data_IF_783453926180
#
_entry.id   IF_783453926180
#
_cell.length_a   1.000
_cell.length_b   1.000
_cell.length_c   1.000
_cell.angle_alpha   90.00
_cell.angle_beta   90.00
_cell.angle_gamma   90.00
#
_symmetry.space_group_name_H-M   'P 1'
#
loop_
_entity.id
_entity.type
_entity.pdbx_description
1 polymer ?
#
# COMPACT_ATOMS: atom_id res chain seq x y z
N UNK A 1 -15.94 35.17 21.80
CA UNK A 1 -15.08 34.41 20.63
C UNK A 1 -14.50 33.56 20.92
N UNK A 2 -14.92 32.56 20.97
CA UNK A 2 -13.84 31.38 21.45
C UNK A 2 -12.01 31.08 20.58
N UNK A 3 -11.29 31.61 20.62
CA UNK A 3 -9.85 31.07 20.20
C UNK A 3 -9.86 29.44 19.70
N UNK A 4 -10.16 29.08 18.24
CA UNK A 4 -9.84 27.77 18.22
C UNK A 4 -8.33 27.79 17.90
N UNK A 5 -7.62 26.44 19.12
CA UNK A 5 -6.13 26.81 18.68
C UNK A 5 -6.25 25.18 18.02
N UNK A 6 -5.02 25.44 16.84
CA UNK A 6 -5.22 24.39 16.16
C UNK A 6 -4.30 23.56 16.69
N UNK A 7 -4.60 22.07 16.29
CA UNK A 7 -3.72 21.12 17.38
C UNK A 7 -2.38 20.55 16.34
N UNK A 8 -1.50 20.52 16.72
CA UNK A 8 -0.78 19.94 16.25
C UNK A 8 -0.46 18.23 16.02
N UNK A 9 -0.40 17.91 15.23
CA UNK A 9 -0.17 16.04 15.33
C UNK A 9 1.24 15.76 14.77
N UNK A 10 1.90 15.26 15.17
CA UNK A 10 3.12 15.01 15.66
C UNK A 10 3.31 13.83 14.42
N UNK A 11 2.91 13.13 14.63
CA UNK A 11 2.71 11.50 13.52
C UNK A 11 2.20 12.07 11.55
N UNK A 12 1.76 13.37 11.88
CA UNK A 12 1.68 14.05 10.69
C UNK A 12 1.49 16.00 10.26
N UNK A 13 2.84 15.98 10.61
CA UNK A 13 2.86 17.63 11.04
C UNK A 13 2.19 18.75 9.89
N UNK A 14 2.27 18.10 8.43
CA UNK A 14 2.19 18.54 7.51
C UNK A 14 0.63 18.64 7.03
N UNK A 15 -0.08 17.36 7.58
CA UNK A 15 -1.44 17.20 7.54
C UNK A 15 -1.89 16.54 6.16
N UNK A 16 -0.36 15.49 5.83
CA UNK A 16 -0.81 14.50 4.86
C UNK A 16 -2.21 13.64 4.44
N UNK A 17 -2.29 13.61 5.54
CA UNK A 17 -4.07 13.07 5.41
C UNK A 17 -5.11 13.95 5.12
N UNK A 18 -5.04 15.51 5.17
CA UNK A 18 -6.22 16.28 4.77
C UNK A 18 -5.89 17.01 3.11
N UNK A 19 -4.21 16.59 2.46
CA UNK A 19 -4.08 16.65 1.32
C UNK A 19 -4.43 15.29 -0.30
N UNK A 20 -4.58 14.46 0.71
CA UNK A 20 -4.97 13.48 0.06
C UNK A 20 -6.33 13.64 -0.16
N UNK A 21 -6.82 13.19 -1.61
CA UNK A 21 -8.58 12.34 -1.66
C UNK A 21 -9.24 11.52 -0.89
N UNK A 22 -10.65 11.01 -0.66
CA UNK A 22 -11.18 10.60 -0.04
C UNK A 22 -10.61 8.90 -0.58
N UNK A 23 -10.82 9.13 -2.06
CA UNK A 23 -10.01 7.32 -2.29
C UNK A 23 -8.60 7.24 -2.11
N UNK A 24 -7.86 7.88 -2.14
CA UNK A 24 -6.75 7.99 -1.95
C UNK A 24 -6.26 7.66 -0.22
N UNK A 25 -7.19 8.06 0.58
CA UNK A 25 -7.62 7.62 2.31
C UNK A 25 -7.86 6.27 2.03
N UNK A 26 -8.91 6.16 1.51
CA UNK A 26 -9.34 4.52 1.44
C UNK A 26 -8.39 3.56 1.00
N UNK A 27 -8.16 3.69 0.07
CA UNK A 27 -6.82 3.07 -0.52
C UNK A 27 -5.92 2.91 0.20
N UNK A 28 -5.44 3.60 1.01
CA UNK A 28 -4.58 3.36 1.72
C UNK A 28 -4.85 2.91 3.39
N UNK A 29 -5.98 3.13 3.92
CA UNK A 29 -6.54 1.95 4.52
C UNK A 29 -6.77 0.69 4.57
N UNK A 30 -7.19 0.69 3.31
CA UNK A 30 -7.25 -0.84 3.15
C UNK A 30 -6.04 -1.60 2.78
N UNK A 31 -4.89 -0.82 2.11
CA UNK A 31 -3.14 -1.41 2.22
C UNK A 31 -3.13 -1.96 3.44
N UNK A 32 -2.73 -0.38 4.49
CA UNK A 32 -2.54 -0.52 5.89
C UNK A 32 -3.56 -1.65 6.73
N UNK A 33 -4.63 -2.12 6.23
CA UNK A 33 -5.20 -3.20 7.12
C UNK A 33 -4.98 -4.62 6.74
N UNK A 34 -4.75 -5.06 5.59
CA UNK A 34 -4.28 -5.94 4.84
C UNK A 34 -2.77 -6.10 5.21
N UNK A 35 -1.61 -5.21 5.48
CA UNK A 35 -0.26 -5.22 5.69
C UNK A 35 -0.44 -5.75 7.47
N UNK A 36 -1.44 -5.33 8.17
CA UNK A 36 -0.97 -5.25 9.42
C UNK A 36 -2.00 -6.78 10.30
N UNK A 37 -3.24 -6.66 9.18
CA UNK A 37 -3.68 -8.54 9.60
C UNK A 37 -2.91 -9.97 8.56
N UNK A 38 -2.17 -9.53 7.86
CA UNK A 38 -1.77 -10.46 6.82
C UNK A 38 -0.01 -10.73 6.68
N UNK A 39 0.25 -9.59 6.36
CA UNK A 39 1.92 -9.37 6.31
C UNK A 39 2.67 -9.71 7.17
N UNK A 40 2.00 -8.52 8.49
CA UNK A 40 2.68 -8.37 9.86
C UNK A 40 2.88 -9.64 10.57
N UNK A 41 1.92 -10.45 11.03
CA UNK A 41 1.87 -11.70 11.39
C UNK A 41 3.42 -12.75 10.94
N UNK A 42 3.69 -12.95 9.57
CA UNK A 42 4.52 -13.58 8.70
C UNK A 42 5.86 -13.27 9.16
N UNK A 43 6.09 -11.63 8.85
CA UNK A 43 7.13 -11.32 8.32
C UNK A 43 8.53 -11.84 9.49
N UNK A 44 8.41 -11.89 10.61
CA UNK A 44 9.56 -12.27 11.93
C UNK A 44 9.87 -13.40 10.99
N UNK A 45 8.94 -15.12 11.00
CA UNK A 45 9.47 -16.20 10.34
C UNK A 45 10.09 -16.19 9.24
N UNK A 46 9.20 -15.59 8.27
CA UNK A 46 9.52 -15.45 6.98
C UNK A 46 11.19 -15.19 6.74
N UNK A 47 11.16 -13.31 7.34
CA UNK A 47 12.90 -12.98 7.14
C UNK A 47 13.81 -14.05 8.06
N UNK A 48 13.29 -14.49 9.24
CA UNK A 48 14.74 -15.22 9.56
C UNK A 48 15.12 -16.36 8.74
N UNK A 49 14.11 -17.16 8.47
CA UNK A 49 14.38 -18.55 7.49
C UNK A 49 14.32 -18.45 5.64
N UNK A 50 14.37 -17.42 5.70
CA UNK A 50 14.63 -16.84 3.89
C UNK A 50 13.06 -17.26 3.00
N UNK A 51 12.53 -17.12 3.58
CA UNK A 51 10.94 -17.87 2.74
C UNK A 51 9.98 -16.77 2.87
N UNK A 52 9.16 -16.78 1.69
CA UNK A 52 8.11 -16.11 1.09
C UNK A 52 6.79 -16.86 1.18
N UNK A 53 5.72 -16.70 1.58
CA UNK A 53 4.70 -16.87 0.66
C UNK A 53 4.10 -16.58 -0.31
N UNK A 54 3.58 -17.88 -1.38
CA UNK A 54 3.49 -17.38 -2.42
C UNK A 54 1.81 -16.78 -2.55
N UNK A 55 1.15 -17.03 -1.33
CA UNK A 55 -0.24 -16.66 -1.39
C UNK A 55 -0.29 -15.16 -1.47
N UNK A 56 0.68 -14.64 -0.88
CA UNK A 56 0.74 -13.09 -1.15
C UNK A 56 0.27 -12.36 -2.20
N UNK A 57 1.16 -12.68 -3.34
CA UNK A 57 0.63 -12.30 -4.44
C UNK A 57 -0.70 -12.21 -4.98
N UNK A 58 -1.97 -13.41 -4.33
CA UNK A 58 -2.90 -13.55 -4.93
C UNK A 58 -3.99 -12.70 -3.93
N UNK A 59 -3.19 -12.78 -2.62
CA UNK A 59 -4.26 -11.99 -1.46
C UNK A 59 -3.89 -10.06 -2.42
N UNK A 60 -2.77 -9.79 -2.08
CA UNK A 60 -2.61 -8.39 -3.19
C UNK A 60 -3.42 -8.54 -4.32
N UNK A 61 -2.96 -9.02 -4.96
CA UNK A 61 -4.30 -9.68 -6.43
C UNK A 61 -5.41 -8.70 -6.18
N UNK A 62 -5.95 -9.95 -5.74
CA UNK A 62 -7.72 -10.05 -5.39
C UNK A 62 -8.10 -8.64 -4.45
N UNK A 63 -7.43 -7.69 -3.65
CA UNK A 63 -7.03 -6.45 -3.55
C UNK A 63 -6.91 -4.75 -4.63
N UNK A 64 -6.63 -5.49 -5.60
CA UNK A 64 -6.25 -4.62 -6.49
C UNK A 64 -5.03 -3.93 -6.28
N UNK A 65 -3.69 -4.55 -5.54
CA UNK A 65 -2.73 -3.70 -5.36
C UNK A 65 -1.78 -4.20 -6.15
N UNK A 66 -1.84 -4.82 -7.12
CA UNK A 66 -0.88 -5.15 -8.12
C UNK A 66 -1.30 -4.73 -8.98
N UNK A 67 -0.04 -3.67 -10.07
CA UNK A 67 -0.56 -3.02 -11.35
C UNK A 67 -1.71 -1.94 -10.87
N UNK A 68 -1.51 -1.56 -10.07
CA UNK A 68 -2.65 -0.57 -9.30
C UNK A 68 -3.39 0.52 -10.48
N UNK A 69 -1.89 1.21 -11.47
CA UNK A 69 -2.22 1.56 -12.10
C UNK A 69 -2.42 1.25 -13.94
N UNK A 70 -2.77 0.21 -13.73
CA UNK A 70 -3.42 0.02 -14.96
C UNK A 70 -4.72 -0.59 -15.00
N UNK A 71 -5.26 0.29 -16.67
CA UNK A 71 -6.89 -0.04 -16.58
C UNK A 71 -7.31 -0.99 -16.54
N UNK A 72 -8.56 -0.63 -15.69
CA UNK A 72 -9.43 -1.94 -15.46
C UNK A 72 -10.19 -3.08 -16.58
N UNK A 73 -10.26 -1.95 -17.90
CA UNK A 73 -10.13 -3.43 -19.39
C UNK A 73 -9.31 -4.26 -19.40
N UNK A 74 -7.96 -4.31 -18.50
CA UNK A 74 -6.85 -4.87 -18.27
C UNK A 74 -6.79 -5.73 -16.93
N UNK A 75 -7.64 -5.67 -16.32
CA UNK A 75 -8.14 -6.40 -14.68
C UNK A 75 -7.11 -5.70 -13.85
N UNK A 76 -6.38 -4.57 -13.96
CA UNK A 76 -5.76 -3.53 -13.05
C UNK A 76 -7.27 -2.57 -12.16
N UNK A 77 -6.72 -2.23 -11.44
CA UNK A 77 -7.80 -1.62 -10.36
C UNK A 77 -7.59 0.27 -11.10
N UNK A 78 -6.48 0.86 -11.86
CA UNK A 78 -7.13 2.33 -12.97
C UNK A 78 -7.05 3.45 -11.81
N UNK A 79 -5.78 3.07 -10.92
CA UNK A 79 -5.73 4.15 -9.40
C UNK A 79 -4.52 5.31 -10.01
N UNK A 80 -4.33 6.49 -9.66
CA UNK A 80 -3.24 7.15 -9.35
C UNK A 80 -1.81 6.56 -8.82
N UNK A 81 -1.04 7.06 -9.37
CA UNK A 81 0.40 7.12 -8.90
C UNK A 81 0.65 7.54 -7.30
N UNK A 82 -0.39 8.02 -6.44
CA UNK A 82 -0.64 8.62 -4.95
C UNK A 82 -0.95 7.42 -4.72
N UNK A 83 -2.30 6.46 -4.83
CA UNK A 83 -2.75 5.68 -4.43
C UNK A 83 -1.51 4.53 -4.45
N UNK A 84 -0.42 4.12 -5.74
CA UNK A 84 0.21 3.46 -5.55
C UNK A 84 1.60 3.85 -5.03
N UNK A 85 1.58 5.13 -4.34
CA UNK A 85 2.49 5.12 -3.32
C UNK A 85 2.25 4.98 -2.24
N UNK A 86 1.03 5.14 -1.97
CA UNK A 86 0.40 5.43 -0.45
C UNK A 86 0.62 3.54 -0.29
N UNK A 87 0.18 2.77 -1.18
CA UNK A 87 0.20 1.37 -1.15
C UNK A 87 1.71 1.02 -0.87
N UNK A 88 2.37 1.70 -1.34
CA UNK A 88 4.44 1.20 -1.29
C UNK A 88 4.57 1.49 0.17
N UNK A 89 4.00 2.80 0.31
CA UNK A 89 4.52 3.57 1.72
C UNK A 89 3.79 2.68 2.58
N UNK A 90 2.75 1.74 3.05
CA UNK A 90 1.86 0.69 4.23
C UNK A 90 2.54 -0.94 3.97
N UNK A 91 2.87 -1.28 2.27
CA UNK A 91 3.67 -2.56 2.36
C UNK A 91 5.01 -2.28 2.75
N UNK A 92 5.69 -1.70 2.50
CA UNK A 92 7.07 -1.42 2.83
C UNK A 92 6.91 -0.88 4.77
N UNK A 93 6.39 -0.11 4.95
CA UNK A 93 5.90 -0.21 6.28
C UNK A 93 6.19 -1.85 7.24
N UNK A 94 5.77 -2.66 6.72
CA UNK A 94 5.72 -4.26 7.05
C UNK A 94 7.80 -4.36 6.77
N UNK A 95 7.66 -4.77 5.49
CA UNK A 95 8.89 -5.50 5.09
C UNK A 95 9.00 -4.90 3.73
N UNK A 96 10.56 -4.34 3.38
CA UNK A 96 10.91 -3.99 1.95
C UNK A 96 10.78 -5.18 0.97
N UNK A 97 10.83 -6.76 1.38
CA UNK A 97 10.73 -7.63 0.59
C UNK A 97 9.20 -7.89 -0.23
N UNK A 98 8.35 -7.74 0.86
CA UNK A 98 7.24 -7.95 0.30
C UNK A 98 7.06 -6.37 -0.82
N UNK A 99 7.26 -4.88 -0.37
CA UNK A 99 7.00 -3.95 -1.40
C UNK A 99 8.07 -3.93 -2.70
N UNK A 100 9.09 -4.79 -2.67
CA UNK A 100 9.85 -5.43 -3.73
C UNK A 100 8.80 -6.32 -4.64
N UNK A 101 8.57 -7.37 -4.38
CA UNK A 101 7.75 -8.22 -5.01
C UNK A 101 6.54 -7.71 -5.37
N UNK A 102 5.61 -6.35 -4.59
CA UNK A 102 4.95 -6.10 -5.39
C UNK A 102 5.16 -4.94 -6.65
N UNK A 103 6.51 -4.12 -6.14
CA UNK A 103 7.29 -3.56 -7.18
C UNK A 103 7.39 -4.09 -8.40
N UNK A 104 8.12 -5.13 -8.66
CA UNK A 104 8.67 -6.05 -10.09
C UNK A 104 7.37 -6.31 -10.59
N UNK A 105 6.15 -7.02 -9.75
CA UNK A 105 4.79 -7.32 -10.53
C UNK A 105 4.19 -5.98 -11.24
N UNK A 106 4.00 -4.88 -10.26
CA UNK A 106 3.46 -4.11 -11.00
C UNK A 106 4.27 -3.17 -12.11
N UNK A 107 5.10 -2.49 -12.01
CA UNK A 107 6.20 -1.53 -12.54
C UNK A 107 7.23 -2.43 -13.44
N UNK A 108 7.80 -3.33 -13.44
CA UNK A 108 8.98 -4.14 -14.29
C UNK A 108 7.99 -5.40 -15.28
N UNK A 109 6.81 -5.95 -15.06
CA UNK A 109 6.48 -7.21 -15.55
C UNK A 109 4.54 -5.93 -15.94
N UNK A 110 4.13 -5.69 -15.82
CA UNK A 110 2.52 -5.45 -16.22
C UNK A 110 3.01 -4.04 -17.00
N UNK A 111 3.49 -2.96 -16.16
CA UNK A 111 3.82 -1.68 -16.94
C UNK A 111 4.10 -2.15 -18.92
N UNK A 112 5.43 -2.48 -18.91
CA UNK A 112 6.06 -2.53 -20.44
C UNK A 112 5.78 -3.75 -20.76
N UNK A 113 4.19 -4.50 -20.37
CA UNK A 113 3.49 -5.21 -20.96
C UNK A 113 2.42 -5.31 -21.94
#
# INVERSE_FOLDING_TARGET
MSKTTTRFQWNDPLLLEQQLSDDERAVQAAARSYCQEQLAPRVVQAFRNETTDVSIFREMGALGLLGSTIPEQYGGAGMNYVCYGLVAREVEAIDSGYRSMMSVQSSLVMVPI
#
